data_IF_616126718429
#
_entry.id   IF_616126718429
#
_cell.length_a   1.000
_cell.length_b   1.000
_cell.length_c   1.000
_cell.angle_alpha   90.00
_cell.angle_beta   90.00
_cell.angle_gamma   90.00
#
_symmetry.space_group_name_H-M   'P 1'
#
loop_
_entity.id
_entity.type
_entity.pdbx_description
1 polymer ?
#
# COMPACT_ATOMS: atom_id res chain seq x y z
N UNK A 1 -12.76 -26.23 -10.41
CA UNK A 1 -12.70 -26.52 -8.48
C UNK A 1 -13.51 -27.27 -8.23
N UNK A 2 -13.66 -28.75 -8.65
CA UNK A 2 -14.59 -29.89 -7.91
C UNK A 2 -13.15 -30.70 -7.38
N UNK A 3 -11.73 -30.50 -7.53
CA UNK A 3 -11.13 -30.43 -6.71
C UNK A 3 -10.30 -30.07 -5.48
N UNK A 4 -9.44 -30.67 -4.65
CA UNK A 4 -9.00 -29.19 -3.67
C UNK A 4 -7.97 -28.41 -4.05
N UNK A 5 -7.19 -27.38 -4.09
CA UNK A 5 -6.35 -26.34 -4.65
C UNK A 5 -4.77 -27.02 -4.41
N UNK A 6 -4.54 -27.90 -3.94
CA UNK A 6 -3.61 -28.52 -3.49
C UNK A 6 -2.58 -27.42 -2.69
N UNK A 7 -2.97 -26.24 -2.08
CA UNK A 7 -2.66 -25.30 -1.00
C UNK A 7 -1.46 -26.50 0.52
N UNK A 8 -0.02 -25.94 -0.04
CA UNK A 8 0.39 -26.77 1.39
C UNK A 8 0.14 -26.48 2.93
N UNK A 9 -1.61 -26.54 3.14
CA UNK A 9 -1.80 -26.58 3.84
C UNK A 9 -2.65 -27.78 4.42
N UNK A 10 -2.55 -27.99 6.04
CA UNK A 10 -4.11 -29.10 6.08
C UNK A 10 -4.89 -29.11 6.34
N UNK A 11 -6.16 -29.66 5.75
CA UNK A 11 -7.73 -29.13 6.10
C UNK A 11 -8.47 -28.60 5.27
N UNK A 12 -8.08 -28.19 3.71
CA UNK A 12 -8.52 -27.89 2.95
C UNK A 12 -9.82 -28.73 2.92
N UNK A 13 -11.25 -28.11 2.59
CA UNK A 13 -12.48 -29.46 2.56
C UNK A 13 -12.84 -29.75 1.17
N UNK A 14 -12.79 -29.92 0.68
CA UNK A 14 -13.55 -31.30 -0.69
C UNK A 14 -14.79 -29.92 -1.27
N UNK A 15 -14.70 -29.90 -2.23
CA UNK A 15 -15.76 -29.25 -2.51
C UNK A 15 -16.74 -30.06 -2.71
N UNK A 16 -17.99 -29.69 -2.47
CA UNK A 16 -19.43 -29.90 -2.68
C UNK A 16 -20.48 -29.24 -3.60
N UNK A 17 -20.03 -29.95 -4.87
CA UNK A 17 -20.89 -29.31 -5.77
C UNK A 17 -21.95 -30.94 -6.46
N UNK A 18 -23.32 -30.35 -6.34
CA UNK A 18 -24.51 -31.11 -6.80
C UNK A 18 -24.25 -31.29 -8.54
N UNK A 19 -24.35 -32.31 -9.25
CA UNK A 19 -23.70 -32.70 -10.57
C UNK A 19 -24.97 -33.29 -11.01
N UNK A 20 -25.14 -33.10 -12.15
CA UNK A 20 -26.32 -33.94 -12.56
C UNK A 20 -26.52 -34.97 -12.74
N UNK A 21 -27.87 -35.77 -12.49
CA UNK A 21 -27.96 -37.02 -12.80
C UNK A 21 -27.58 -37.83 -11.20
N UNK A 22 -27.20 -36.95 -9.88
CA UNK A 22 -26.95 -37.11 -8.67
C UNK A 22 -28.78 -37.76 -7.81
N UNK A 23 -28.65 -38.34 -6.90
CA UNK A 23 -29.89 -38.29 -6.20
C UNK A 23 -30.27 -36.89 -5.23
N UNK A 24 -29.54 -35.90 -5.41
CA UNK A 24 -29.82 -34.76 -4.84
C UNK A 24 -30.04 -33.79 -5.93
N UNK A 25 -30.09 -33.94 -7.08
CA UNK A 25 -30.44 -32.98 -8.04
C UNK A 25 -32.02 -32.82 -8.45
N UNK A 26 -32.36 -31.64 -8.31
CA UNK A 26 -33.87 -31.24 -8.73
C UNK A 26 -33.82 -30.74 -9.33
N UNK A 27 -34.95 -30.13 -10.41
CA UNK A 27 -35.29 -29.02 -11.40
C UNK A 27 -34.51 -27.71 -10.95
N UNK A 28 -34.84 -27.47 -9.78
CA UNK A 28 -33.91 -26.36 -9.38
C UNK A 28 -33.00 -26.07 -9.12
N UNK A 29 -32.41 -27.17 -8.92
CA UNK A 29 -30.70 -27.23 -8.79
C UNK A 29 -30.21 -26.28 -9.55
N UNK A 30 -30.01 -26.40 -10.80
CA UNK A 30 -29.39 -25.29 -12.01
C UNK A 30 -29.81 -23.77 -11.74
N UNK A 31 -31.43 -23.23 -11.44
CA UNK A 31 -31.24 -22.27 -11.05
C UNK A 31 -30.65 -21.76 -9.87
N UNK A 32 -30.98 -22.39 -8.61
CA UNK A 32 -30.00 -22.30 -7.49
C UNK A 32 -28.55 -21.77 -7.29
N UNK A 33 -27.56 -23.47 -8.34
CA UNK A 33 -26.29 -22.52 -8.69
C UNK A 33 -26.20 -21.23 -9.16
N UNK A 34 -27.00 -21.49 -10.07
CA UNK A 34 -26.41 -19.36 -10.89
C UNK A 34 -26.43 -18.24 -9.81
N UNK A 35 -26.95 -18.45 -8.51
CA UNK A 35 -26.82 -17.24 -7.29
C UNK A 35 -26.25 -18.36 -5.84
N UNK A 36 -25.85 -18.79 -5.94
CA UNK A 36 -24.43 -19.49 -5.21
C UNK A 36 -24.76 -20.75 -3.92
N UNK A 37 -26.37 -21.41 -4.20
CA UNK A 37 -26.50 -22.75 -3.72
C UNK A 37 -26.20 -23.52 -4.30
N UNK A 38 -26.22 -24.52 -3.92
CA UNK A 38 -26.24 -26.68 -4.48
C UNK A 38 -23.98 -26.54 -4.45
N UNK A 39 -23.77 -25.23 -4.28
CA UNK A 39 -22.19 -25.55 -4.17
C UNK A 39 -21.39 -25.03 -3.22
N UNK A 40 -20.62 -26.19 -2.00
CA UNK A 40 -19.41 -25.70 -1.59
C UNK A 40 -18.22 -25.63 -2.02
N UNK A 41 -17.80 -24.74 -1.75
CA UNK A 41 -15.93 -24.83 -1.93
C UNK A 41 -15.46 -23.85 -0.75
N UNK A 42 -14.02 -24.29 -0.79
CA UNK A 42 -13.14 -23.47 -0.03
C UNK A 42 -12.75 -22.55 -0.25
N UNK A 43 -12.83 -21.17 0.84
CA UNK A 43 -12.74 -19.85 0.57
C UNK A 43 -11.49 -19.83 -0.45
N UNK A 44 -10.38 -21.08 0.07
CA UNK A 44 -9.16 -20.69 -1.12
C UNK A 44 -9.23 -20.87 -2.51
N UNK A 45 -10.36 -21.77 -2.88
CA UNK A 45 -10.54 -21.81 -4.17
C UNK A 45 -11.54 -20.63 -4.85
N UNK A 46 -12.15 -20.14 -4.34
CA UNK A 46 -12.83 -18.77 -4.49
C UNK A 46 -11.93 -17.55 -4.39
N UNK A 47 -11.14 -18.11 -3.98
CA UNK A 47 -9.60 -16.84 -4.03
C UNK A 47 -8.71 -16.78 -4.82
N UNK A 48 -8.61 -18.23 -5.65
CA UNK A 48 -7.77 -18.94 -6.90
C UNK A 48 -8.49 -18.70 -8.04
N UNK A 49 -9.50 -18.67 -7.87
CA UNK A 49 -10.19 -18.29 -9.05
C UNK A 49 -10.99 -16.68 -9.28
N UNK A 50 -10.90 -16.06 -8.67
CA UNK A 50 -10.82 -14.29 -8.72
C UNK A 50 -9.38 -13.80 -9.33
N UNK A 51 -8.10 -14.39 -8.52
CA UNK A 51 -6.62 -14.59 -8.62
C UNK A 51 -6.92 -14.70 -10.44
N UNK A 52 -6.80 -15.80 -10.84
CA UNK A 52 -7.14 -16.25 -11.75
C UNK A 52 -7.35 -15.29 -13.22
N UNK A 53 -8.75 -14.75 -12.67
CA UNK A 53 -9.57 -13.85 -13.56
C UNK A 53 -8.40 -12.64 -13.19
N UNK A 54 -7.84 -11.87 -12.33
CA UNK A 54 -6.97 -11.07 -11.95
C UNK A 54 -5.57 -11.26 -13.12
N UNK A 55 -4.95 -12.60 -13.64
CA UNK A 55 -4.02 -13.18 -14.04
C UNK A 55 -4.62 -13.72 -15.23
N UNK A 56 -5.53 -12.82 -16.02
CA UNK A 56 -5.88 -13.10 -17.54
C UNK A 56 -6.50 -14.70 -17.94
N UNK A 57 -6.78 -15.02 -16.80
CA UNK A 57 -7.31 -16.41 -17.43
C UNK A 57 -6.13 -17.34 -16.16
N UNK A 58 -5.18 -17.27 -16.46
CA UNK A 58 -4.16 -18.34 -15.98
C UNK A 58 -4.05 -18.48 -14.56
N UNK A 59 -4.61 -19.96 -13.91
CA UNK A 59 -5.04 -20.45 -12.94
C UNK A 59 -3.40 -20.75 -12.02
N UNK A 60 -3.48 -20.06 -10.68
CA UNK A 60 -2.32 -20.38 -10.22
C UNK A 60 -2.85 -21.64 -8.74
N UNK A 61 -1.84 -22.32 -8.52
CA UNK A 61 -2.15 -22.90 -7.55
C UNK A 61 -1.12 -22.31 -6.51
N UNK A 62 -2.27 -22.00 -5.30
CA UNK A 62 -1.67 -21.66 -3.71
C UNK A 62 -0.84 -22.30 -3.14
N UNK A 63 0.51 -21.77 -2.58
CA UNK A 63 1.07 -22.20 -1.93
C UNK A 63 1.95 -21.21 -0.74
N UNK A 64 1.68 -21.27 0.34
CA UNK A 64 2.76 -20.43 1.51
C UNK A 64 4.15 -20.76 1.70
N UNK A 65 4.64 -21.33 1.83
CA UNK A 65 6.12 -21.57 1.26
C UNK A 65 6.93 -21.73 0.23
N UNK A 66 7.61 -20.57 0.36
CA UNK A 66 8.27 -20.00 -0.93
C UNK A 66 9.75 -20.54 -0.83
N UNK A 67 10.35 -20.96 0.19
CA UNK A 67 12.00 -21.52 0.92
C UNK A 67 11.88 -22.54 1.97
N UNK A 68 12.69 -23.53 1.81
CA UNK A 68 12.99 -24.74 2.85
C UNK A 68 14.16 -23.67 3.48
N UNK A 69 14.95 -23.55 4.68
CA UNK A 69 16.08 -22.98 4.81
C UNK A 69 16.61 -24.42 5.92
N UNK A 70 18.29 -24.54 5.67
CA UNK A 70 18.56 -25.06 6.98
C UNK A 70 20.11 -23.72 7.08
N UNK A 71 20.17 -24.22 8.53
CA UNK A 71 21.51 -23.31 8.47
C UNK A 71 21.37 -21.70 7.69
N UNK A 72 20.49 -21.49 7.51
CA UNK A 72 20.38 -19.99 7.02
C UNK A 72 20.54 -19.88 5.36
N UNK A 73 21.19 -21.15 4.81
CA UNK A 73 21.34 -21.26 3.29
C UNK A 73 20.01 -21.93 2.72
N UNK A 74 19.16 -21.83 1.72
CA UNK A 74 18.62 -22.01 0.95
C UNK A 74 18.70 -23.49 0.42
N UNK A 75 17.89 -24.46 0.98
CA UNK A 75 17.83 -25.90 0.43
C UNK A 75 16.93 -26.35 -0.63
N UNK A 76 15.82 -25.37 -0.40
CA UNK A 76 14.71 -26.05 -1.32
C UNK A 76 14.12 -24.83 -1.53
N UNK A 77 14.09 -23.76 -3.06
CA UNK A 77 13.21 -23.03 -3.61
C UNK A 77 12.42 -23.30 -4.22
N UNK A 78 10.85 -22.81 -3.91
CA UNK A 78 9.43 -23.09 -3.95
C UNK A 78 8.96 -22.25 -5.13
N UNK A 79 8.84 -22.32 -6.10
CA UNK A 79 7.96 -21.25 -6.38
C UNK A 79 6.33 -21.32 -7.36
N UNK A 80 5.94 -19.87 -7.94
CA UNK A 80 4.55 -20.36 -8.51
C UNK A 80 4.35 -21.04 -9.74
N UNK A 81 3.44 -21.67 -10.05
CA UNK A 81 3.25 -22.74 -10.38
C UNK A 81 1.62 -22.32 -11.14
N UNK A 82 1.52 -22.59 -12.42
CA UNK A 82 0.64 -22.24 -12.78
C UNK A 82 -0.22 -23.86 -12.88
N UNK A 83 -1.58 -23.86 -13.32
CA UNK A 83 -2.52 -24.97 -13.82
C UNK A 83 -2.28 -24.71 -15.64
N UNK A 84 -2.45 -26.17 -16.13
CA UNK A 84 -2.13 -25.96 -17.16
C UNK A 84 -2.68 -25.50 -18.77
N UNK A 85 -3.64 -25.23 -18.01
CA UNK A 85 -4.66 -24.49 -18.75
C UNK A 85 -5.30 -23.31 -18.66
N UNK A 86 -5.73 -22.52 -19.08
CA UNK A 86 -6.47 -21.36 -19.03
C UNK A 86 -7.43 -21.43 -18.57
N UNK A 87 -8.16 -20.61 -18.02
CA UNK A 87 -9.75 -20.95 -17.23
C UNK A 87 -11.18 -20.47 -18.16
N UNK A 88 -10.62 -19.36 -19.17
CA UNK A 88 -11.25 -19.07 -19.84
C UNK A 88 -10.85 -18.66 -21.04
N UNK A 89 -11.65 -18.46 -21.89
CA UNK A 89 -11.21 -17.23 -23.38
C UNK A 89 -10.75 -16.00 -23.04
N UNK A 90 -10.22 -15.48 -23.86
CA UNK A 90 -9.44 -13.62 -23.33
C UNK A 90 -10.67 -13.06 -23.40
N UNK A 91 -12.29 -12.77 -24.10
CA UNK A 91 -13.56 -12.53 -24.20
C UNK A 91 -13.89 -12.34 -22.99
N UNK A 92 -14.18 -13.55 -22.60
CA UNK A 92 -15.15 -14.09 -21.38
C UNK A 92 -14.13 -13.37 -20.00
N UNK A 93 -13.06 -13.76 -20.39
CA UNK A 93 -11.56 -12.76 -18.97
C UNK A 93 -12.41 -11.24 -18.96
N UNK A 94 -11.89 -10.32 -20.28
CA UNK A 94 -12.67 -9.38 -20.61
C UNK A 94 -14.04 -9.02 -19.87
N UNK A 95 -15.00 -9.85 -20.39
CA UNK A 95 -16.49 -9.49 -19.55
C UNK A 95 -16.77 -9.99 -18.34
N UNK A 96 -15.75 -10.47 -17.54
CA UNK A 96 -15.76 -11.14 -15.70
C UNK A 96 -15.31 -9.41 -15.63
N UNK A 97 -14.14 -8.80 -16.02
CA UNK A 97 -13.73 -7.84 -15.54
C UNK A 97 -14.74 -6.40 -15.45
N UNK A 98 -15.06 -6.66 -16.74
CA UNK A 98 -16.26 -5.25 -16.60
C UNK A 98 -17.62 -5.66 -15.66
N UNK A 99 -17.92 -6.82 -15.40
CA UNK A 99 -18.72 -7.53 -14.24
C UNK A 99 -18.99 -6.74 -13.21
N UNK A 100 -17.21 -7.25 -12.65
CA UNK A 100 -16.79 -6.96 -11.31
C UNK A 100 -16.32 -5.46 -10.98
N UNK A 101 -16.06 -4.74 -12.24
CA UNK A 101 -15.41 -3.31 -11.64
C UNK A 101 -17.20 -3.02 -11.59
N UNK A 102 -17.85 -3.16 -12.28
CA UNK A 102 -19.75 -2.79 -12.40
C UNK A 102 -20.29 -2.88 -11.47
N UNK A 103 -20.04 -4.15 -10.39
CA UNK A 103 -19.99 -4.01 -8.93
C UNK A 103 -19.74 -3.11 -7.76
N UNK A 104 -18.43 -2.62 -8.19
CA UNK A 104 -17.81 -1.38 -7.54
C UNK A 104 -17.99 -0.04 -7.86
N UNK A 105 -18.15 -0.29 -8.59
CA UNK A 105 -18.50 1.47 -9.40
C UNK A 105 -20.15 1.66 -9.44
N UNK A 106 -20.85 0.55 -9.95
CA UNK A 106 -22.46 0.96 -10.25
C UNK A 106 -22.95 0.63 -9.36
N UNK A 107 -22.79 -0.53 -8.78
CA UNK A 107 -23.43 -2.20 -7.90
C UNK A 107 -23.05 -1.75 -6.44
N UNK A 108 -23.46 -2.88 -5.84
CA UNK A 108 -23.85 -3.24 -4.29
C UNK A 108 -22.92 -2.32 -3.88
N UNK A 109 -21.51 -2.67 -3.76
CA UNK A 109 -20.11 -1.91 -3.30
C UNK A 109 -19.82 -0.28 -4.10
N UNK A 110 -20.95 0.08 -4.73
CA UNK A 110 -20.30 1.56 -4.99
C UNK A 110 -20.43 2.76 -3.96
N UNK A 111 -20.91 2.74 -2.84
CA UNK A 111 -20.57 3.05 -1.73
C UNK A 111 -19.54 3.33 -0.85
N UNK A 112 -19.23 2.12 -1.44
CA UNK A 112 -17.73 1.94 -0.22
C UNK A 112 -16.62 2.46 -1.21
N UNK A 113 -16.46 2.02 -2.50
CA UNK A 113 -15.52 2.35 -3.26
C UNK A 113 -15.53 3.82 -4.22
N UNK A 114 -16.08 4.96 -4.19
CA UNK A 114 -16.55 5.96 -4.11
C UNK A 114 -15.24 7.22 -4.25
N UNK A 115 -15.22 7.06 -2.84
CA UNK A 115 -13.78 7.58 -3.03
C UNK A 115 -11.92 6.81 -2.76
N UNK A 116 -11.85 5.87 -3.51
CA UNK A 116 -11.16 4.90 -3.63
C UNK A 116 -10.00 5.54 -4.46
N UNK A 117 -8.75 5.73 -4.23
CA UNK A 117 -7.78 5.35 -5.00
C UNK A 117 -7.43 5.13 -6.10
N UNK A 118 -7.58 3.89 -6.14
CA UNK A 118 -7.56 2.44 -7.03
C UNK A 118 -8.89 2.38 -7.41
N UNK A 119 -8.92 1.52 -8.83
CA UNK A 119 -9.82 0.57 -9.10
C UNK A 119 -10.30 -0.54 -8.68
N UNK A 120 -11.39 -1.24 -8.46
CA UNK A 120 -11.25 -2.60 -7.76
C UNK A 120 -12.09 -3.38 -8.61
N UNK A 121 -12.14 -4.54 -9.25
CA UNK A 121 -12.76 -5.36 -9.64
C UNK A 121 -12.96 -6.61 -8.54
N UNK A 122 -14.34 -6.88 -7.77
CA UNK A 122 -14.65 -7.37 -7.11
C UNK A 122 -16.16 -7.70 -6.56
N UNK A 123 -16.75 -8.73 -5.97
CA UNK A 123 -18.05 -8.72 -5.78
C UNK A 123 -18.89 -9.22 -4.13
N UNK A 124 -19.89 -9.41 -3.89
CA UNK A 124 -20.31 -9.06 -2.62
C UNK A 124 -20.55 -10.63 -2.58
N UNK A 125 -20.59 -11.38 -1.63
CA UNK A 125 -22.02 -12.48 -1.26
C UNK A 125 -22.83 -12.03 -0.16
N UNK A 126 -24.24 -12.75 0.51
CA UNK A 126 -24.89 -12.95 1.46
C UNK A 126 -24.99 -14.29 1.40
N UNK A 127 -24.97 -15.34 2.01
CA UNK A 127 -25.47 -16.69 1.84
C UNK A 127 -26.12 -16.97 3.49
N UNK A 128 -27.24 -17.38 3.40
CA UNK A 128 -27.63 -18.36 4.34
C UNK A 128 -26.62 -19.49 5.11
N UNK A 129 -26.48 -19.86 6.16
CA UNK A 129 -25.70 -20.83 6.65
C UNK A 129 -26.39 -21.44 7.25
N UNK A 130 -26.94 -22.88 7.40
CA UNK A 130 -27.51 -23.96 8.18
C UNK A 130 -26.37 -24.56 9.59
N UNK A 131 -27.07 -24.08 10.27
CA UNK A 131 -26.75 -24.68 11.81
C UNK A 131 -27.19 -25.95 12.46
N UNK A 132 -26.64 -26.83 11.55
CA UNK A 132 -27.07 -28.21 12.00
C UNK A 132 -28.41 -28.76 11.82
N UNK A 133 -29.10 -29.15 13.43
CA UNK A 133 -30.11 -29.90 13.16
C UNK A 133 -31.13 -28.61 12.80
N UNK A 134 -30.82 -27.34 13.28
CA UNK A 134 -31.46 -25.90 13.55
C UNK A 134 -32.22 -26.06 11.90
N UNK A 135 -31.13 -25.67 11.23
CA UNK A 135 -31.44 -25.80 9.63
C UNK A 135 -30.65 -24.09 9.44
N UNK A 136 -31.87 -23.36 9.22
CA UNK A 136 -31.74 -21.83 8.87
C UNK A 136 -32.49 -20.91 9.86
N UNK A 137 -33.14 -21.84 10.87
CA UNK A 137 -33.97 -21.30 12.01
C UNK A 137 -33.12 -19.95 12.23
N UNK A 138 -32.25 -20.17 12.67
CA UNK A 138 -31.41 -18.90 13.57
C UNK A 138 -30.53 -18.03 12.38
N UNK A 139 -31.08 -17.70 11.31
CA UNK A 139 -30.81 -16.91 10.91
C UNK A 139 -29.32 -16.15 10.80
N UNK A 140 -28.25 -17.11 10.35
CA UNK A 140 -27.00 -17.10 10.40
C UNK A 140 -26.57 -16.60 9.10
N UNK A 141 -25.93 -15.54 8.40
CA UNK A 141 -25.59 -15.36 7.29
C UNK A 141 -23.78 -15.12 7.32
N UNK A 142 -23.58 -15.98 6.16
CA UNK A 142 -21.99 -15.77 6.00
C UNK A 142 -21.76 -14.57 4.99
N UNK A 143 -21.34 -13.14 5.25
CA UNK A 143 -21.28 -12.22 4.35
C UNK A 143 -19.64 -12.59 3.79
N UNK A 144 -19.86 -11.75 2.69
CA UNK A 144 -18.15 -11.92 1.95
C UNK A 144 -18.17 -10.95 0.71
N UNK A 145 -16.77 -10.73 0.77
CA UNK A 145 -16.36 -9.71 -0.22
C UNK A 145 -15.00 -10.35 -0.62
N UNK A 146 -14.91 -10.50 -2.20
CA UNK A 146 -13.68 -10.99 -3.09
C UNK A 146 -13.79 -10.32 -4.09
N UNK A 147 -12.37 -9.87 -4.13
CA UNK A 147 -11.65 -9.16 -4.85
C UNK A 147 -10.44 -8.71 -5.30
N UNK A 148 -9.95 -7.86 -6.59
CA UNK A 148 -8.51 -7.25 -6.72
C UNK A 148 -8.25 -6.44 -7.16
N UNK A 149 -6.95 -5.94 -7.04
CA UNK A 149 -6.56 -4.25 -7.17
C UNK A 149 -5.44 -4.04 -7.58
N UNK A 150 -4.72 -3.15 -7.90
CA UNK A 150 -5.39 -2.51 -8.91
C UNK A 150 -6.12 -3.04 -10.07
N UNK A 151 -7.59 -2.42 -10.15
CA UNK A 151 -8.10 -3.29 -11.19
C UNK A 151 -7.27 -3.55 -12.89
N UNK A 152 -6.92 -2.33 -13.14
CA UNK A 152 -5.89 -2.24 -14.33
C UNK A 152 -5.00 -2.83 -14.07
N UNK A 153 -4.33 -3.11 -13.36
CA UNK A 153 -2.88 -3.26 -13.05
C UNK A 153 -3.04 -4.56 -11.65
N UNK A 154 -3.43 -6.03 -11.76
CA UNK A 154 -3.83 -6.32 -10.73
C UNK A 154 -2.67 -6.97 -9.80
N UNK A 155 -2.00 -6.59 -8.71
CA UNK A 155 -1.34 -7.06 -7.49
C UNK A 155 -2.04 -8.17 -6.77
N UNK A 156 -2.93 -8.03 -6.13
CA UNK A 156 -3.15 -8.35 -5.03
C UNK A 156 -4.71 -8.64 -4.77
N UNK A 157 -4.78 -10.05 -4.82
CA UNK A 157 -6.93 -10.35 -4.78
C UNK A 157 -6.76 -10.78 -3.42
N UNK A 158 -7.91 -10.29 -2.81
CA UNK A 158 -8.70 -10.66 -1.11
C UNK A 158 -9.39 -11.23 -1.37
N UNK A 159 -9.72 -12.03 -0.08
CA UNK A 159 -11.02 -12.42 0.49
C UNK A 159 -10.93 -12.31 1.74
N UNK A 160 -12.37 -11.44 2.12
CA UNK A 160 -13.11 -11.22 3.26
C UNK A 160 -14.33 -12.24 3.57
N UNK A 161 -14.40 -13.13 4.23
CA UNK A 161 -15.51 -13.89 4.63
C UNK A 161 -16.05 -14.44 6.34
N UNK A 162 -16.98 -13.34 6.73
CA UNK A 162 -17.50 -12.92 7.70
C UNK A 162 -18.76 -14.12 7.99
N UNK A 163 -18.75 -14.70 9.18
CA UNK A 163 -20.13 -15.92 9.69
C UNK A 163 -20.73 -14.64 10.49
N UNK A 164 -21.42 -14.15 10.76
CA UNK A 164 -21.98 -13.10 11.37
C UNK A 164 -22.83 -14.13 12.82
N UNK A 165 -22.96 -12.92 13.72
CA UNK A 165 -24.13 -13.87 14.73
C UNK A 165 -25.34 -14.33 14.54
N UNK A 166 -26.00 -15.06 14.74
CA UNK A 166 -27.83 -15.51 14.65
C UNK A 166 -27.91 -14.15 14.75
N UNK A 167 -29.39 -14.15 13.91
CA UNK A 167 -30.27 -13.26 13.89
C UNK A 167 -29.47 -11.59 13.78
N UNK A 168 -27.89 -11.10 12.88
CA UNK A 168 -27.54 -10.38 13.01
C UNK A 168 -28.61 -9.05 11.95
N UNK A 169 -28.82 -8.09 12.63
CA UNK A 169 -29.04 -7.03 11.74
C UNK A 169 -28.47 -6.27 10.48
N UNK A 170 -26.96 -6.31 10.85
CA UNK A 170 -26.36 -6.05 8.84
C UNK A 170 -25.36 -7.59 9.41
N UNK A 171 -26.11 -7.91 7.33
CA UNK A 171 -24.80 -9.08 7.14
C UNK A 171 -24.83 -9.16 6.36
N UNK A 172 -25.14 -7.97 5.14
CA UNK A 172 -24.58 -7.44 3.82
C UNK A 172 -23.43 -7.98 3.27
N UNK A 173 -22.96 -8.75 2.59
CA UNK A 173 -21.42 -8.54 1.90
C UNK A 173 -20.74 -7.13 1.44
N UNK A 174 -21.62 -6.50 1.39
CA UNK A 174 -20.90 -5.12 1.16
C UNK A 174 -21.28 -3.93 2.31
N UNK A 175 -21.55 -4.47 3.37
CA UNK A 175 -22.05 -3.45 5.20
C UNK A 175 -20.48 -4.48 5.71
N UNK A 176 -20.96 -5.49 5.93
CA UNK A 176 -19.61 -6.01 6.84
C UNK A 176 -18.65 -6.68 6.05
N UNK A 177 -17.92 -7.09 5.13
CA UNK A 177 -17.46 -7.68 4.58
C UNK A 177 -16.39 -6.52 3.92
N UNK A 178 -16.86 -5.92 3.22
CA UNK A 178 -16.46 -5.17 2.36
C UNK A 178 -15.35 -3.99 3.37
N UNK A 179 -16.19 -2.75 4.19
CA UNK A 179 -15.23 -2.10 4.82
C UNK A 179 -13.64 -2.95 5.82
N UNK A 180 -13.42 -4.01 5.76
CA UNK A 180 -12.38 -5.05 6.15
C UNK A 180 -11.30 -5.19 4.95
N UNK A 181 -12.19 -5.39 4.13
CA UNK A 181 -11.48 -5.75 2.63
C UNK A 181 -10.97 -4.59 2.15
N UNK A 182 -11.51 -3.32 2.30
CA UNK A 182 -10.79 -2.49 1.96
C UNK A 182 -10.09 -1.79 3.17
N UNK A 183 -10.45 -1.70 3.93
CA UNK A 183 -9.08 -1.27 5.07
C UNK A 183 -7.90 -2.01 4.68
N UNK A 184 -7.93 -3.35 4.73
CA UNK A 184 -6.39 -4.11 4.05
C UNK A 184 -6.42 -3.55 2.47
N UNK A 185 -6.89 -3.32 1.68
CA UNK A 185 -6.57 -2.98 0.61
C UNK A 185 -6.13 -1.53 0.71
N UNK A 186 -6.47 -0.52 1.37
CA UNK A 186 -6.38 0.69 1.19
C UNK A 186 -4.54 0.82 2.35
N UNK A 187 -4.36 -0.35 2.87
CA UNK A 187 -3.05 -0.41 3.59
C UNK A 187 -2.10 -1.24 2.38
N UNK A 188 -1.97 -2.30 2.23
CA UNK A 188 -1.51 -2.80 0.89
C UNK A 188 -1.25 -1.97 -0.35
N UNK A 189 -2.00 -0.92 -0.73
CA UNK A 189 -2.02 -0.27 -2.00
C UNK A 189 -0.80 1.29 -1.32
N UNK A 190 -0.93 1.65 -0.32
CA UNK A 190 -0.40 2.89 0.42
C UNK A 190 1.33 1.88 0.84
N UNK A 191 1.23 0.75 1.09
CA UNK A 191 2.42 0.93 1.78
C UNK A 191 2.93 -0.24 0.44
N UNK A 192 2.36 -0.68 -0.41
CA UNK A 192 3.45 -1.62 -1.05
C UNK A 192 3.11 -1.14 -2.81
N UNK A 193 2.06 -0.50 -3.17
CA UNK A 193 1.96 -0.11 -4.83
C UNK A 193 2.15 1.53 -4.67
N UNK A 194 1.82 2.23 -4.01
CA UNK A 194 1.89 3.98 -4.01
C UNK A 194 2.85 4.06 -3.98
N UNK A 195 3.91 3.35 -2.83
CA UNK A 195 5.62 3.82 -2.76
C UNK A 195 6.36 2.98 -3.83
N UNK A 196 5.83 2.15 -4.40
CA UNK A 196 6.52 1.44 -5.97
C UNK A 196 6.16 2.24 -7.28
N UNK A 197 5.22 3.52 -7.38
CA UNK A 197 5.20 4.23 -8.39
C UNK A 197 6.53 5.08 -7.80
N UNK A 198 7.05 4.51 -8.76
CA UNK A 198 8.26 5.61 -9.15
C UNK A 198 8.03 7.10 -9.16
N UNK A 199 7.82 7.83 -7.76
CA UNK A 199 8.22 9.41 -7.98
C UNK A 199 9.34 9.63 -9.14
N UNK A 200 8.74 9.48 -10.62
CA UNK A 200 9.43 10.16 -11.52
C UNK A 200 8.98 11.31 -11.05
N UNK A 201 9.94 12.21 -10.62
CA UNK A 201 10.55 13.56 -10.57
C UNK A 201 9.45 13.81 -11.76
N UNK A 202 8.39 13.63 -12.13
CA UNK A 202 7.64 15.04 -13.01
C UNK A 202 7.45 16.54 -12.40
N UNK A 203 8.55 16.75 -11.94
CA UNK A 203 8.53 18.31 -11.78
C UNK A 203 8.18 18.52 -13.06
N UNK A 204 7.19 18.93 -13.44
CA UNK A 204 6.36 19.94 -14.62
C UNK A 204 6.94 21.37 -13.53
N UNK A 205 8.16 21.89 -12.97
CA UNK A 205 8.25 23.03 -12.16
C UNK A 205 8.14 24.31 -13.60
N UNK A 206 6.81 24.28 -13.83
CA UNK A 206 6.95 25.72 -14.58
C UNK A 206 6.88 26.73 -13.47
N UNK A 207 6.91 26.40 -11.89
CA UNK A 207 7.34 27.50 -11.12
C UNK A 207 9.02 27.39 -10.87
N UNK A 208 9.48 28.59 -11.39
CA UNK A 208 11.11 28.96 -11.31
C UNK A 208 11.33 29.54 -9.48
N UNK A 209 10.41 29.05 -8.67
CA UNK A 209 10.94 29.40 -7.22
C UNK A 209 11.69 27.89 -6.76
N UNK A 210 12.81 27.93 -7.19
CA UNK A 210 14.15 27.30 -6.87
C UNK A 210 13.76 27.21 -5.15
N UNK A 211 14.53 25.96 -4.98
CA UNK A 211 14.36 25.03 -3.22
C UNK A 211 16.05 25.73 -3.16
N UNK A 212 16.08 26.79 -2.10
CA UNK A 212 16.83 27.10 -2.13
C UNK A 212 17.48 26.88 -0.40
N UNK A 213 17.66 25.69 -0.15
CA UNK A 213 17.97 25.17 0.94
C UNK A 213 19.28 24.81 1.04
N UNK A 214 20.24 25.31 2.81
CA UNK A 214 21.25 25.09 3.42
C UNK A 214 21.30 23.89 4.16
N UNK A 215 21.95 22.79 4.17
CA UNK A 215 22.48 21.70 5.06
C UNK A 215 23.55 21.67 4.69
N UNK A 216 23.33 20.43 6.04
CA UNK A 216 24.99 19.78 6.08
C UNK A 216 24.68 18.95 4.73
N UNK A 217 26.00 18.65 4.25
CA UNK A 217 26.76 17.95 3.09
C UNK A 217 26.34 16.70 3.15
N UNK A 218 26.61 16.12 4.54
CA UNK A 218 26.41 14.35 4.99
C UNK A 218 24.88 14.24 4.60
N UNK A 219 23.90 15.14 5.40
CA UNK A 219 22.17 14.82 5.46
C UNK A 219 22.14 15.11 3.91
N UNK A 220 22.56 16.20 2.88
CA UNK A 220 22.40 16.78 1.10
C UNK A 220 22.77 15.15 0.59
N UNK A 221 23.61 14.36 0.99
CA UNK A 221 24.48 13.08 0.38
C UNK A 221 23.08 11.81 0.82
N UNK A 222 22.46 11.83 2.13
CA UNK A 222 22.07 10.74 2.18
C UNK A 222 20.47 10.62 1.47
N UNK A 223 20.11 12.04 1.29
CA UNK A 223 18.72 12.49 1.21
C UNK A 223 18.88 12.10 -0.38
N UNK A 224 19.40 12.84 -1.01
CA UNK A 224 19.91 12.58 -2.43
C UNK A 224 19.46 11.27 -2.79
N UNK A 225 20.67 10.32 -2.05
CA UNK A 225 20.87 8.70 -2.48
C UNK A 225 19.41 8.06 -1.96
N UNK A 226 18.93 8.47 -1.22
CA UNK A 226 17.51 7.72 -0.54
C UNK A 226 16.39 8.29 -1.65
N UNK A 227 15.98 9.51 -1.97
CA UNK A 227 15.00 9.67 -2.81
C UNK A 227 15.33 9.92 -4.48
N UNK A 228 16.50 9.06 -4.91
CA UNK A 228 17.01 8.74 -5.85
C UNK A 228 16.91 10.49 -7.24
N UNK A 229 17.95 11.80 -6.19
CA UNK A 229 17.51 12.82 -7.04
C UNK A 229 18.29 13.01 -7.55
N UNK A 230 18.81 13.40 -8.95
CA UNK A 230 20.09 13.86 -9.30
C UNK A 230 20.82 15.13 -8.80
N UNK A 231 21.29 14.75 -8.48
CA UNK A 231 22.47 15.84 -7.78
C UNK A 231 24.38 15.71 -8.32
N UNK A 232 24.43 17.06 -8.37
CA UNK A 232 25.22 17.53 -8.83
C UNK A 232 26.53 18.26 -7.63
N UNK A 233 26.78 17.32 -7.27
CA UNK A 233 28.15 18.35 -6.07
C UNK A 233 29.19 18.89 -6.97
N UNK A 234 29.08 20.66 -6.79
CA UNK A 234 30.30 21.46 -7.49
C UNK A 234 30.68 22.21 -6.23
N UNK A 235 30.49 21.52 -4.94
CA UNK A 235 31.31 22.46 -3.80
C UNK A 235 32.70 21.68 -3.63
N UNK A 236 33.27 22.45 -2.65
CA UNK A 236 34.78 21.70 -2.50
C UNK A 236 34.86 20.42 -1.56
N UNK A 237 35.67 19.66 -2.12
CA UNK A 237 35.72 18.11 -1.20
C UNK A 237 35.30 18.44 0.33
N UNK A 238 36.04 19.63 1.22
CA UNK A 238 35.92 19.86 2.80
C UNK A 238 34.82 20.60 2.96
N UNK A 239 34.54 21.04 1.71
CA UNK A 239 33.13 22.00 2.75
C UNK A 239 32.15 21.04 3.95
N UNK A 240 31.69 21.52 4.57
CA UNK A 240 30.54 20.65 5.91
C UNK A 240 29.28 21.61 5.15
N UNK A 241 29.00 22.34 4.52
CA UNK A 241 27.79 23.29 5.20
C UNK A 241 27.70 23.36 2.95
N UNK A 242 26.88 22.97 2.52
CA UNK A 242 26.15 22.89 1.12
C UNK A 242 24.84 24.04 1.12
N UNK A 243 24.60 24.53 -0.22
CA UNK A 243 23.66 25.10 -0.41
C UNK A 243 23.11 24.76 -1.61
N UNK A 244 21.60 24.13 -1.64
CA UNK A 244 21.26 24.01 -2.69
C UNK A 244 20.47 24.64 -3.70
N UNK A 245 21.07 24.79 -4.77
CA UNK A 245 20.03 25.27 -5.68
C UNK A 245 19.83 23.95 -6.95
N UNK A 246 18.46 24.32 -7.62
CA UNK A 246 17.92 23.61 -7.86
C UNK A 246 17.47 24.49 -9.69
N UNK A 247 17.99 24.23 -10.27
CA UNK A 247 17.80 24.60 -12.37
C UNK A 247 17.53 23.58 -12.45
N UNK A 248 15.90 23.72 -13.19
CA UNK A 248 15.35 22.19 -14.12
C UNK A 248 15.46 21.44 -13.39
N UNK A 249 15.50 20.26 -13.90
CA UNK A 249 15.61 18.66 -13.53
C UNK A 249 16.64 18.60 -12.44
N UNK A 250 17.47 19.73 -12.29
CA UNK A 250 19.08 19.27 -11.77
C UNK A 250 19.09 19.99 -10.92
N UNK A 251 19.79 19.19 -9.54
CA UNK A 251 20.38 20.14 -8.37
C UNK A 251 21.48 20.02 -8.28
N UNK A 252 22.25 21.25 -7.89
CA UNK A 252 23.68 21.52 -7.85
C UNK A 252 23.99 22.36 -6.52
N UNK A 253 24.95 21.62 -5.78
CA UNK A 253 25.21 21.49 -4.20
C UNK A 253 25.98 22.87 -4.87
N UNK A 254 25.96 24.09 -3.99
CA UNK A 254 27.08 24.86 -3.80
C UNK A 254 27.76 24.91 -2.72
N UNK A 255 28.94 25.27 -2.48
CA UNK A 255 29.67 25.69 -1.20
C UNK A 255 29.25 27.05 -0.56
N UNK A 256 28.74 27.05 0.99
CA UNK A 256 28.38 28.06 1.29
C UNK A 256 29.75 28.26 2.25
N UNK A 257 30.40 29.20 2.31
CA UNK A 257 31.74 29.90 3.32
C UNK A 257 30.89 30.52 4.30
N UNK A 258 30.96 29.50 5.75
CA UNK A 258 30.20 30.34 6.91
C UNK A 258 31.61 30.34 7.67
N UNK A 259 31.85 31.71 7.61
CA UNK A 259 33.03 32.08 8.85
C UNK A 259 32.89 31.65 9.96
N UNK A 260 33.66 31.11 10.92
CA UNK A 260 33.59 30.34 12.09
C UNK A 260 33.55 31.60 12.92
N UNK A 261 34.05 32.87 12.83
CA UNK A 261 34.02 34.31 13.67
C UNK A 261 32.98 35.22 13.74
N UNK A 262 32.06 34.94 12.65
CA UNK A 262 30.77 35.63 12.45
C UNK A 262 29.73 35.09 12.62
N UNK A 263 28.57 35.48 13.05
CA UNK A 263 27.31 34.72 13.48
C UNK A 263 26.60 34.79 11.59
N UNK A 264 26.38 33.30 11.29
CA UNK A 264 25.46 33.34 10.10
C UNK A 264 24.12 33.47 10.27
N UNK A 265 23.45 33.85 8.84
CA UNK A 265 21.75 33.95 9.01
C UNK A 265 21.59 32.32 9.04
N UNK A 266 20.92 32.09 10.12
CA UNK A 266 19.79 30.80 10.64
C UNK A 266 18.73 31.57 9.84
N UNK A 267 17.99 32.04 10.49
CA UNK A 267 16.66 32.46 9.81
C UNK A 267 15.69 31.58 9.07
N UNK A 268 14.27 30.72 8.81
CA UNK A 268 14.44 29.82 8.54
C UNK A 268 14.33 28.53 8.40
N UNK A 269 15.69 28.33 8.97
CA UNK A 269 16.36 26.67 9.50
C UNK A 269 14.98 26.33 10.30
N UNK A 270 14.88 24.72 10.50
CA UNK A 270 14.68 24.23 11.26
C UNK A 270 15.61 24.22 12.66
N UNK A 271 15.05 23.57 14.27
CA UNK A 271 16.17 24.02 14.67
C UNK A 271 17.66 22.62 14.71
N UNK A 272 16.82 22.08 14.50
CA UNK A 272 18.22 21.10 14.10
C UNK A 272 19.42 21.10 13.52
N UNK A 273 19.24 22.02 12.27
CA UNK A 273 20.01 22.49 11.70
C UNK A 273 20.59 24.15 12.01
N UNK A 274 19.91 25.01 12.89
CA UNK A 274 20.23 25.95 13.50
C UNK A 274 21.04 25.73 14.64
N UNK A 275 20.87 25.03 15.40
CA UNK A 275 21.37 24.10 16.82
C UNK A 275 23.09 24.12 16.01
N UNK A 276 23.03 23.00 15.33
CA UNK A 276 24.71 22.34 14.57
C UNK A 276 25.20 23.95 14.73
N UNK A 277 24.76 24.72 13.33
CA UNK A 277 25.60 26.08 13.07
C UNK A 277 25.91 26.53 14.25
N UNK A 278 25.41 26.79 14.90
CA UNK A 278 25.05 27.67 16.42
C UNK A 278 26.52 27.19 17.33
N UNK A 279 26.14 25.88 17.76
CA UNK A 279 26.97 24.85 18.70
C UNK A 279 28.45 24.68 18.22
N UNK A 280 28.91 24.22 16.96
CA UNK A 280 29.64 24.23 16.54
C UNK A 280 31.03 25.25 16.65
N UNK A 281 29.82 26.51 16.42
CA UNK A 281 30.95 28.02 16.83
C UNK A 281 31.10 27.98 18.61
N UNK A 282 30.47 27.09 18.88
CA UNK A 282 30.28 27.51 20.58
C UNK A 282 29.80 28.10 21.01
N UNK A 283 28.63 28.47 20.54
CA UNK A 283 27.79 29.57 20.63
C UNK A 283 26.40 28.41 22.11
N UNK A 284 26.08 29.04 23.12
CA UNK A 284 25.35 28.58 23.74
C UNK A 284 23.81 28.81 23.46
N UNK A 285 23.27 28.12 23.21
CA UNK A 285 21.86 28.67 22.28
C UNK A 285 20.47 28.29 23.82
N UNK A 286 19.74 29.26 23.37
CA UNK A 286 18.37 29.14 24.41
C UNK A 286 17.26 29.66 23.31
N UNK A 287 16.75 28.17 23.41
CA UNK A 287 15.52 28.01 22.23
C UNK A 287 14.26 28.61 22.78
N UNK A 288 13.17 29.27 22.31
CA UNK A 288 12.20 29.74 22.59
C UNK A 288 11.16 29.42 21.36
N UNK A 289 9.87 28.73 21.65
CA UNK A 289 8.69 28.25 20.75
C UNK A 289 9.19 26.81 19.91
N UNK A 290 8.59 26.25 19.16
CA UNK A 290 8.63 24.80 17.84
C UNK A 290 8.88 25.57 16.60
N UNK A 291 9.23 25.22 15.89
CA UNK A 291 9.08 24.67 14.34
C UNK A 291 10.85 25.38 13.56
N UNK A 292 10.71 26.49 12.89
CA UNK A 292 11.24 27.53 12.08
C UNK A 292 11.82 28.22 12.82
N UNK A 293 13.68 28.57 12.82
CA UNK A 293 13.77 29.57 13.38
C UNK A 293 13.13 31.02 12.76
N UNK A 294 12.43 31.69 13.47
CA UNK A 294 12.21 33.13 12.84
C UNK A 294 12.76 34.45 13.21
N UNK A 295 13.74 33.80 15.08
CA UNK A 295 14.63 35.52 14.59
C UNK A 295 15.77 35.00 15.58
N UNK A 296 17.16 35.45 15.64
CA UNK A 296 18.15 35.16 16.40
C UNK A 296 18.24 36.56 17.02
N UNK A 297 18.90 36.61 18.21
CA UNK A 297 19.38 37.58 19.15
C UNK A 297 20.44 38.31 18.46
N UNK A 298 21.46 37.39 17.90
CA UNK A 298 22.90 38.24 17.48
C UNK A 298 22.67 38.13 15.83
N UNK A 299 22.98 39.60 15.57
CA UNK A 299 22.43 39.68 14.12
C UNK A 299 23.32 39.22 12.90
N UNK A 300 23.35 38.58 12.07
CA UNK A 300 24.04 38.21 10.71
C UNK A 300 25.05 39.15 10.75
N UNK A 301 26.05 38.39 10.47
CA UNK A 301 27.42 38.87 10.62
C UNK A 301 28.32 39.74 11.55
N UNK A 302 27.93 39.34 12.94
CA UNK A 302 27.98 40.23 13.94
C UNK A 302 29.31 38.94 14.36
N UNK A 303 30.31 39.62 14.90
CA UNK A 303 31.49 39.18 15.91
C UNK A 303 30.72 38.15 16.79
N UNK A 304 31.11 36.59 17.08
CA UNK A 304 30.91 35.92 17.66
C UNK A 304 32.00 35.33 18.88
N UNK A 305 31.80 35.46 19.89
CA UNK A 305 33.00 34.25 20.65
C UNK A 305 32.74 33.36 21.27
N UNK A 306 33.60 32.05 21.57
CA UNK A 306 33.15 30.83 22.24
C UNK A 306 32.32 31.08 23.48
N UNK A 307 31.22 30.23 23.72
CA UNK A 307 30.92 30.60 25.38
C UNK A 307 29.54 31.60 24.90
N UNK A 308 29.43 32.25 23.95
CA UNK A 308 28.22 33.63 24.11
C UNK A 308 27.10 33.15 23.87
N UNK A 309 25.74 33.45 24.79
CA UNK A 309 24.80 32.74 24.76
C UNK A 309 23.93 33.48 23.42
N UNK A 310 22.92 32.44 22.80
CA UNK A 310 22.18 33.32 21.53
C UNK A 310 20.75 33.04 22.12
N UNK A 311 19.94 33.67 21.68
CA UNK A 311 18.66 33.24 22.22
C UNK A 311 18.05 33.26 20.14
N UNK A 312 17.28 31.58 19.93
CA UNK A 312 16.40 31.98 19.16
C UNK A 312 14.83 31.80 19.38
N UNK A 313 14.44 31.99 18.14
CA UNK A 313 12.61 32.34 18.36
C UNK A 313 12.05 31.44 17.14
N UNK A 314 11.36 30.78 17.64
CA UNK A 314 10.93 29.14 16.60
C UNK A 314 9.43 29.71 16.77
N UNK A 315 9.01 29.30 15.36
CA UNK A 315 7.43 29.27 14.95
C UNK A 315 6.90 28.21 13.92
#
# INVERSE_FOLDING_TARGET
LDSTSGIDLMGEGRPQITKPGSKVWAATTLPWMGFGYAVAIAPIQTLTLYNSIANNGLMMRPYLVNAIKEEGKIIKSIGPKAYSWSMASPNTIKALHTALEGVCINGTAKKLFANSLYKVDGNTGTALVANGTKGYAESIFQSSFIGYFPADNPQYTIAVIIINHPHAANHFGASVAGPVWKEIADRLYSTYIQNKMEIAPSFNVKDSQLFNYSLSKISLQKITKTLAIPYKDSSISNSEWVQLNGKGSNMIGRQQSISDSTMPDISGLKLQDALWLCEKRGLLVNCIGKGKVVKQSIAQGAYITKGQQIQIELN
#
